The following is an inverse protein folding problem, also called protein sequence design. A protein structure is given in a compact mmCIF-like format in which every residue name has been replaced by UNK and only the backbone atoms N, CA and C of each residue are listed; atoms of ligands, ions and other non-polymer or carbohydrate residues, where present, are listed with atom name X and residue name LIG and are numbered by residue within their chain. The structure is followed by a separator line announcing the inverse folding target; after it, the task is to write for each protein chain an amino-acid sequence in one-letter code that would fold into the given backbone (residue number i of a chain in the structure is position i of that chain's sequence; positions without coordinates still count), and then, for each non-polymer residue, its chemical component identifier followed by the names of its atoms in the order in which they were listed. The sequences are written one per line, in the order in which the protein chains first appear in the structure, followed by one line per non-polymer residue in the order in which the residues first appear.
data_IF_341542729207
#
_entry.id   IF_341542729207
#
_cell.length_a   1.000
_cell.length_b   1.000
_cell.length_c   1.000
_cell.angle_alpha   90.00
_cell.angle_beta   90.00
_cell.angle_gamma   90.00
#
_symmetry.space_group_name_H-M   'P 1'
#
loop_
_entity.id
_entity.type
_entity.pdbx_description
1 polymer ?
#
# COMPACT_ATOMS: atom_id res chain seq x y z
N UNK A 1 -63.87 20.74 -11.01
CA UNK A 1 -63.27 20.42 -11.99
C UNK A 1 -61.42 20.24 -12.11
N UNK A 2 -61.32 18.73 -12.18
CA UNK A 2 -60.03 18.31 -12.21
C UNK A 2 -58.86 18.98 -12.94
N UNK A 3 -57.59 19.01 -12.54
CA UNK A 3 -56.67 19.14 -13.33
C UNK A 3 -55.47 18.64 -12.11
N UNK A 4 -54.71 17.64 -12.63
CA UNK A 4 -53.43 16.89 -11.85
C UNK A 4 -52.34 17.41 -12.48
N UNK A 5 -51.04 17.62 -11.61
CA UNK A 5 -49.78 17.61 -11.89
C UNK A 5 -49.21 17.14 -11.40
N UNK A 6 -48.14 15.98 -11.94
CA UNK A 6 -47.29 14.87 -10.98
C UNK A 6 -46.36 15.73 -11.53
N UNK A 7 -45.42 15.77 -10.87
CA UNK A 7 -43.81 16.63 -10.82
C UNK A 7 -42.77 15.34 -10.36
N UNK A 8 -42.22 14.76 -11.93
CA UNK A 8 -41.32 13.59 -11.73
C UNK A 8 -40.18 14.38 -11.69
N UNK A 9 -39.52 14.05 -10.41
CA UNK A 9 -37.89 15.01 -9.50
C UNK A 9 -36.97 13.42 -10.28
N UNK A 10 -36.22 13.91 -11.39
CA UNK A 10 -35.10 13.08 -11.92
C UNK A 10 -34.11 13.29 -10.98
N UNK A 11 -33.87 12.27 -10.19
CA UNK A 11 -32.68 11.81 -9.43
C UNK A 11 -31.31 11.28 -10.69
N UNK A 12 -30.51 12.31 -11.07
CA UNK A 12 -29.18 11.85 -11.63
C UNK A 12 -28.15 11.80 -10.94
N UNK A 13 -28.00 10.31 -11.20
CA UNK A 13 -27.46 9.36 -10.50
C UNK A 13 -25.73 9.52 -11.46
N UNK A 14 -24.76 9.98 -10.79
CA UNK A 14 -23.49 9.86 -12.03
C UNK A 14 -22.82 8.95 -11.13
N UNK A 15 -22.81 7.32 -11.83
CA UNK A 15 -21.60 6.47 -11.36
C UNK A 15 -20.62 6.71 -11.77
N UNK A 16 -20.07 6.86 -10.42
CA UNK A 16 -18.35 6.63 -10.82
C UNK A 16 -17.88 5.53 -11.24
N UNK A 17 -17.08 5.62 -12.31
CA UNK A 17 -16.33 4.61 -13.02
C UNK A 17 -15.24 4.03 -12.57
N UNK A 18 -15.06 3.31 -11.30
CA UNK A 18 -13.73 2.73 -10.74
C UNK A 18 -13.10 1.77 -12.12
N UNK A 19 -12.41 1.70 -12.86
CA UNK A 19 -11.16 1.25 -13.59
C UNK A 19 -10.57 0.61 -12.88
N UNK A 20 -10.56 -0.62 -13.35
CA UNK A 20 -9.49 -1.85 -12.73
C UNK A 20 -8.93 -2.35 -13.72
N UNK A 21 -7.66 -1.84 -13.53
CA UNK A 21 -6.38 -2.31 -14.06
C UNK A 21 -5.99 -3.90 -13.99
N UNK A 22 -5.76 -4.64 -15.28
CA UNK A 22 -5.67 -5.74 -14.79
C UNK A 22 -4.15 -6.20 -14.78
N UNK A 23 -4.06 -6.72 -13.35
CA UNK A 23 -2.79 -6.73 -12.95
C UNK A 23 -2.05 -8.76 -13.43
N UNK A 24 -1.45 -9.00 -14.40
CA UNK A 24 -1.00 -10.30 -14.84
C UNK A 24 -0.64 -10.86 -13.51
N UNK A 25 -0.46 -12.29 -14.26
CA UNK A 25 -0.63 -13.59 -13.98
C UNK A 25 0.20 -13.57 -12.46
N UNK A 26 0.28 -13.40 -11.22
CA UNK A 26 1.70 -13.37 -9.99
C UNK A 26 1.69 -14.64 -9.80
N UNK A 27 2.76 -15.43 -10.68
CA UNK A 27 3.22 -16.69 -10.40
C UNK A 27 4.18 -16.40 -8.97
N UNK A 28 3.76 -16.21 -7.77
CA UNK A 28 3.99 -16.63 -6.20
C UNK A 28 4.48 -15.53 -5.29
N UNK A 29 4.36 -15.60 -3.87
CA UNK A 29 4.58 -14.84 -2.98
C UNK A 29 5.72 -13.79 -3.64
N UNK A 30 5.52 -12.82 -3.37
CA UNK A 30 6.63 -12.09 -3.94
C UNK A 30 7.88 -12.24 -2.78
N UNK A 31 8.85 -12.12 -3.39
CA UNK A 31 10.60 -12.74 -3.18
C UNK A 31 10.64 -11.60 -1.78
N UNK A 32 10.41 -12.20 -0.39
CA UNK A 32 10.93 -11.20 0.45
C UNK A 32 12.26 -10.70 0.38
N UNK A 33 12.83 -9.29 0.18
CA UNK A 33 14.37 -9.04 -0.23
C UNK A 33 14.37 -7.94 1.28
N UNK A 34 15.48 -7.80 0.77
CA UNK A 34 16.39 -6.77 1.83
C UNK A 34 16.32 -5.55 1.20
N UNK A 35 16.31 -4.26 1.78
CA UNK A 35 16.06 -2.70 1.74
C UNK A 35 17.39 -2.31 0.55
N UNK A 36 18.50 -3.14 0.69
CA UNK A 36 19.43 -3.30 0.31
C UNK A 36 19.54 -3.35 -0.96
N UNK A 37 19.15 -4.82 -1.73
CA UNK A 37 18.46 -5.64 -2.26
C UNK A 37 17.40 -4.61 -3.10
N UNK A 38 16.37 -4.08 -2.55
CA UNK A 38 15.45 -3.53 -3.30
C UNK A 38 15.98 -2.34 -3.69
N UNK A 39 16.98 -1.42 -3.43
CA UNK A 39 17.94 -0.12 -3.91
C UNK A 39 18.52 -0.60 -5.17
N UNK A 40 18.71 -1.92 -5.69
CA UNK A 40 19.41 -2.51 -6.76
C UNK A 40 18.13 -3.07 -7.97
N UNK A 41 17.08 -3.19 -7.64
CA UNK A 41 16.10 -3.76 -8.73
C UNK A 41 15.09 -3.01 -9.68
N UNK A 42 14.83 -3.64 -10.53
CA UNK A 42 14.18 -2.22 -11.48
C UNK A 42 12.98 -1.92 -11.14
N UNK A 43 12.26 -0.43 -11.32
CA UNK A 43 11.25 -0.77 -11.50
C UNK A 43 10.34 -1.03 -11.76
N UNK A 44 8.90 -0.88 -11.29
CA UNK A 44 7.84 -2.07 -11.26
C UNK A 44 7.70 -3.65 -10.65
N UNK A 45 9.20 -3.53 -9.72
CA UNK A 45 9.61 -5.25 -9.50
C UNK A 45 8.72 -4.97 -7.98
N UNK A 46 7.58 -6.23 -7.93
CA UNK A 46 7.15 -6.22 -6.89
C UNK A 46 7.68 -7.17 -5.49
N UNK A 47 7.70 -7.05 -4.61
CA UNK A 47 8.77 -7.47 -3.55
C UNK A 47 8.02 -7.57 -2.63
N UNK A 48 8.63 -8.15 -0.93
CA UNK A 48 7.95 -8.01 0.39
C UNK A 48 9.15 -7.31 1.40
N UNK A 49 9.32 -6.57 1.95
CA UNK A 49 10.01 -6.22 3.21
C UNK A 49 9.69 -6.42 4.30
N UNK A 50 10.87 -7.16 5.17
CA UNK A 50 10.44 -7.33 6.69
C UNK A 50 11.31 -6.23 7.55
N UNK A 51 10.70 -5.28 8.42
CA UNK A 51 11.20 -4.54 8.86
C UNK A 51 10.74 -3.55 9.80
N UNK A 52 10.89 -2.25 10.10
CA UNK A 52 9.86 -1.51 11.01
C UNK A 52 9.42 -0.44 10.30
N UNK A 53 8.61 0.29 10.40
CA UNK A 53 7.87 1.93 10.11
C UNK A 53 8.54 2.57 11.43
N UNK A 54 9.22 3.61 11.31
CA UNK A 54 10.46 4.53 12.24
C UNK A 54 10.06 5.61 11.96
N UNK A 55 9.15 6.48 10.85
CA UNK A 55 9.21 7.73 11.16
C UNK A 55 7.79 8.04 9.65
N UNK A 56 7.12 9.38 10.06
CA UNK A 56 6.41 9.92 9.10
C UNK A 56 6.67 11.08 8.52
N UNK A 57 6.66 10.89 6.92
CA UNK A 57 7.39 11.82 6.19
C UNK A 57 6.90 13.30 5.86
N UNK A 58 5.32 12.67 5.45
CA UNK A 58 4.09 13.45 4.74
C UNK A 58 3.30 12.91 4.21
N UNK A 59 1.74 13.36 4.55
CA UNK A 59 0.98 12.58 3.42
C UNK A 59 0.46 10.96 4.00
N UNK A 60 0.38 10.33 3.00
CA UNK A 60 0.53 8.69 3.16
C UNK A 60 2.17 8.30 2.86
N UNK A 61 3.35 8.56 2.88
CA UNK A 61 4.58 8.01 2.82
C UNK A 61 5.34 8.76 4.17
N UNK A 62 6.24 6.95 4.67
CA UNK A 62 6.80 6.87 6.09
C UNK A 62 8.20 6.41 5.92
N UNK A 63 8.68 6.17 6.71
CA UNK A 63 10.18 5.52 6.93
C UNK A 63 9.93 4.73 7.21
N UNK A 64 10.75 3.28 5.91
CA UNK A 64 10.93 2.21 6.58
C UNK A 64 12.10 1.74 6.74
N UNK A 65 12.45 0.93 7.84
CA UNK A 65 14.04 0.17 8.09
C UNK A 65 13.54 -1.25 8.03
N UNK A 66 14.63 -1.73 7.78
CA UNK A 66 15.59 -3.07 8.18
C UNK A 66 17.29 -2.82 8.44
N UNK A 67 17.70 -4.00 8.60
CA UNK A 67 19.14 -4.40 9.21
C UNK A 67 20.15 -3.77 8.24
N UNK A 68 19.41 -3.69 6.64
CA UNK A 68 20.32 -2.80 5.40
C UNK A 68 20.16 -1.73 5.00
N UNK A 69 19.03 -1.00 5.71
CA UNK A 69 19.08 0.44 5.52
C UNK A 69 18.00 0.71 5.55
N UNK A 70 17.20 1.95 5.05
CA UNK A 70 16.28 2.95 5.09
C UNK A 70 15.48 2.98 3.89
N UNK A 71 14.23 3.08 3.59
CA UNK A 71 13.89 3.30 2.12
C UNK A 71 12.17 4.05 2.33
N UNK A 72 11.85 5.11 1.54
CA UNK A 72 10.39 5.32 1.62
C UNK A 72 9.44 4.48 1.17
N UNK A 73 8.42 4.66 1.89
CA UNK A 73 7.19 3.34 1.67
C UNK A 73 6.17 4.55 1.69
N UNK A 74 4.79 4.29 0.28
CA UNK A 74 3.63 4.95 0.44
C UNK A 74 3.00 4.08 1.15
N UNK A 75 2.05 4.18 2.22
CA UNK A 75 1.30 3.25 2.57
C UNK A 75 -0.30 4.28 3.18
N UNK A 76 -1.42 3.66 2.09
CA UNK A 76 -2.41 4.71 1.85
C UNK A 76 -3.64 3.74 3.06
N UNK A 77 -4.39 4.50 3.69
CA UNK A 77 -5.43 4.63 4.69
C UNK A 77 -6.20 3.18 4.98
N UNK A 78 -5.99 3.04 3.83
CA UNK A 78 -7.17 1.51 3.83
C UNK A 78 -6.06 0.13 3.80
N UNK A 79 -4.76 0.54 3.51
CA UNK A 79 -3.65 -0.58 3.93
C UNK A 79 -3.50 -0.86 5.27
N UNK A 80 -3.86 -0.03 6.36
CA UNK A 80 -3.59 0.03 7.54
C UNK A 80 -5.06 -0.82 8.41
N UNK A 81 -5.91 -1.25 7.31
CA UNK A 81 -7.28 -2.10 7.81
C UNK A 81 -7.52 -1.91 9.50
N UNK A 82 -7.33 -0.77 9.40
CA UNK A 82 -7.36 -0.15 10.98
C UNK A 82 -6.53 -0.79 12.51
N UNK A 83 -5.47 -1.10 11.76
CA UNK A 83 -4.40 -1.77 13.35
C UNK A 83 -3.29 -0.39 13.59
N UNK A 84 -3.56 -0.12 14.59
CA UNK A 84 -2.25 0.66 15.10
C UNK A 84 -0.82 0.15 14.91
N UNK A 85 0.06 0.81 14.60
CA UNK A 85 1.47 0.16 14.02
C UNK A 85 2.72 1.41 14.60
N UNK A 86 3.36 0.78 16.29
CA UNK A 86 3.90 1.97 16.38
C UNK A 86 5.48 1.28 15.86
N UNK A 87 6.95 1.96 15.57
CA UNK A 87 8.24 2.32 15.87
C UNK A 87 8.67 1.06 16.02
N UNK A 88 7.93 0.06 17.49
CA UNK A 88 8.90 -1.41 17.44
C UNK A 88 7.79 -1.98 17.22
N UNK A 89 7.08 -1.85 16.17
CA UNK A 89 6.28 -2.97 15.67
C UNK A 89 6.88 -3.82 14.37
N UNK A 90 7.57 -5.01 14.62
CA UNK A 90 8.13 -5.94 12.93
C UNK A 90 7.08 -5.75 12.01
N UNK A 91 6.82 -5.56 11.23
CA UNK A 91 6.21 -5.65 9.83
C UNK A 91 6.58 -6.54 8.65
N UNK A 92 5.36 -7.19 8.13
CA UNK A 92 5.91 -7.30 6.09
C UNK A 92 4.91 -6.31 5.27
N UNK A 93 6.19 -5.86 4.29
CA UNK A 93 4.87 -4.83 3.61
C UNK A 93 5.05 -5.72 2.35
N UNK A 94 4.35 -5.64 1.64
CA UNK A 94 4.12 -6.05 0.50
C UNK A 94 4.01 -5.25 -0.75
N UNK A 95 4.35 -4.92 -1.60
CA UNK A 95 4.33 -3.85 -2.43
C UNK A 95 4.83 -3.84 -3.81
N UNK A 96 4.96 -2.25 -4.65
CA UNK A 96 5.76 -2.48 -5.73
C UNK A 96 6.58 -1.42 -5.77
N UNK A 97 8.01 -1.91 -6.40
CA UNK A 97 9.24 -0.61 -6.39
C UNK A 97 9.06 0.46 -7.78
N UNK A 98 9.09 1.47 -7.03
CA UNK A 98 8.38 3.05 -7.84
C UNK A 98 9.85 3.74 -7.92
N UNK A 99 10.20 3.92 -9.08
CA UNK A 99 11.51 4.71 -9.74
C UNK A 99 10.77 6.27 -10.34
N UNK A 100 10.20 6.71 -9.52
CA UNK A 100 10.16 8.58 -9.99
C UNK A 100 11.27 9.42 -10.02
N UNK A 101 11.57 9.90 -10.94
CA UNK A 101 12.41 10.57 -11.17
C UNK A 101 13.68 11.39 -10.02
N UNK A 102 14.44 10.67 -9.20
CA UNK A 102 15.18 11.16 -8.50
C UNK A 102 14.56 10.33 -6.77
N UNK A 103 13.36 9.70 -6.77
CA UNK A 103 12.70 9.35 -5.96
C UNK A 103 12.70 7.34 -5.64
N UNK A 104 13.11 6.86 -4.74
CA UNK A 104 12.84 5.67 -4.63
C UNK A 104 11.87 5.18 -3.78
N UNK A 105 10.46 4.72 -3.92
CA UNK A 105 9.68 4.03 -2.50
C UNK A 105 8.88 2.81 -3.35
N UNK A 106 8.65 2.23 -1.81
CA UNK A 106 7.76 1.08 -2.18
C UNK A 106 6.46 1.41 -1.74
N UNK A 107 5.60 1.36 -3.07
CA UNK A 107 4.04 1.03 -2.85
C UNK A 107 3.30 0.07 -2.52
N UNK A 108 2.47 0.23 -1.01
CA UNK A 108 2.35 -0.85 -0.26
C UNK A 108 1.04 -1.32 -0.11
N UNK A 109 0.67 -2.80 -0.96
CA UNK A 109 -0.81 -3.08 -1.54
C UNK A 109 -1.11 -3.71 0.11
N UNK A 110 -0.38 -4.38 0.82
CA UNK A 110 -1.02 -5.12 2.20
C UNK A 110 0.51 -4.67 3.18
N UNK A 111 0.14 -4.73 4.27
CA UNK A 111 0.71 -4.64 6.03
C UNK A 111 0.26 -5.79 5.94
N UNK A 112 1.10 -6.47 6.93
CA UNK A 112 1.11 -7.78 8.24
C UNK A 112 1.71 -7.52 9.60
N UNK A 113 1.65 -7.38 10.45
CA UNK A 113 2.41 -7.81 12.03
C UNK A 113 3.25 -8.82 11.60
N UNK A 114 4.08 -8.62 11.69
CA UNK A 114 5.31 -10.49 11.57
C UNK A 114 5.14 -10.76 12.99
N UNK A 115 4.54 -12.18 13.08
CA UNK A 115 4.35 -13.29 14.04
C UNK A 115 5.61 -12.75 14.70
N UNK A 116 5.50 -12.56 16.34
CA UNK A 116 6.69 -12.73 17.04
C UNK A 116 6.41 -14.26 17.18
N UNK A 117 7.61 -15.22 16.83
CA UNK A 117 7.74 -16.25 17.41
C UNK A 117 6.97 -16.94 18.32
N UNK A 118 6.04 -17.34 18.69
CA UNK A 118 5.48 -17.70 20.17
C UNK A 118 6.37 -19.32 20.15
N UNK A 119 7.55 -19.16 20.56
CA UNK A 119 7.66 -20.49 21.44
C UNK A 119 7.12 -20.53 22.58
N UNK A 120 6.38 -21.57 22.21
CA UNK A 120 6.03 -22.92 23.12
C UNK A 120 6.89 -23.50 23.80
#
# INVERSE_FOLDING_TARGET
MMKKGLLTMFLSMTAVTVQAEYVGPHTGCPKQATVAEAKQMNDDTRLSLKGFITGHLRGDHYLFRDSTGEISVEIEDEVWRGIEIGPDTNVILHGELEHESGSLEVEVDRLEVAKTGSRR
#
